data_IF_289123282968
#
_entry.id   IF_289123282968
#
_cell.length_a   1.000
_cell.length_b   1.000
_cell.length_c   1.000
_cell.angle_alpha   90.00
_cell.angle_beta   90.00
_cell.angle_gamma   90.00
#
_symmetry.space_group_name_H-M   'P 1'
#
loop_
_entity.id
_entity.type
_entity.pdbx_description
1 polymer ?
#
# COMPACT_ATOMS: atom_id res chain seq x y z
N UNK A 1 -0.06 5.32 16.93
CA UNK A 1 -0.98 4.11 16.09
C UNK A 1 -2.34 3.54 16.84
N UNK A 2 -3.48 3.27 16.12
CA UNK A 2 -4.46 2.63 16.46
C UNK A 2 -4.03 1.58 16.60
N UNK A 3 -4.71 0.59 17.70
CA UNK A 3 -4.29 -0.51 18.04
C UNK A 3 -4.97 -1.47 17.35
N UNK A 4 -4.27 -2.29 16.45
CA UNK A 4 -4.12 -2.82 15.06
C UNK A 4 -4.56 -4.45 15.73
N UNK A 5 -4.92 -5.46 15.54
CA UNK A 5 -5.03 -6.73 16.10
C UNK A 5 -4.55 -7.39 15.05
N UNK A 6 -3.30 -8.74 15.24
CA UNK A 6 -3.09 -9.26 13.83
C UNK A 6 -3.75 -9.66 13.08
N UNK A 7 -3.92 -10.38 12.00
CA UNK A 7 -4.41 -10.37 10.88
C UNK A 7 -5.14 -12.16 11.10
N UNK A 8 -3.98 -13.10 11.97
CA UNK A 8 -4.68 -14.04 12.35
C UNK A 8 -5.66 -14.07 13.59
N UNK A 9 -5.51 -13.36 14.32
CA UNK A 9 -6.59 -13.13 15.33
C UNK A 9 -7.98 -13.14 14.59
N UNK A 10 -7.78 -11.28 13.88
CA UNK A 10 -9.61 -10.96 13.12
C UNK A 10 -9.83 -12.37 12.01
N UNK A 11 -8.63 -13.28 10.97
CA UNK A 11 -9.25 -14.20 10.90
C UNK A 11 -10.11 -15.54 11.43
N UNK A 12 -9.57 -15.58 12.75
CA UNK A 12 -9.68 -16.41 13.89
C UNK A 12 -11.45 -16.29 14.13
N UNK A 13 -11.25 -15.38 14.44
CA UNK A 13 -12.71 -14.55 15.05
C UNK A 13 -13.95 -14.39 14.11
N UNK A 14 -13.80 -13.89 12.67
CA UNK A 14 -14.35 -13.90 11.58
C UNK A 14 -15.17 -15.24 10.77
N UNK A 15 -13.75 -16.24 11.56
CA UNK A 15 -14.49 -17.16 10.94
C UNK A 15 -15.61 -18.31 12.51
N UNK A 16 -15.26 -17.96 13.40
CA UNK A 16 -16.14 -18.10 14.54
C UNK A 16 -17.76 -17.26 14.62
N UNK A 17 -17.59 -15.63 13.96
CA UNK A 17 -18.66 -14.79 13.93
C UNK A 17 -19.33 -15.49 12.71
N UNK A 18 -18.62 -16.36 11.48
CA UNK A 18 -19.64 -16.84 10.64
C UNK A 18 -20.37 -18.40 10.93
N UNK A 19 -19.80 -19.20 11.87
CA UNK A 19 -19.65 -20.22 12.51
C UNK A 19 -20.89 -19.77 13.35
N UNK A 20 -21.35 -19.12 13.92
CA UNK A 20 -22.60 -19.00 14.62
C UNK A 20 -22.39 -18.16 16.12
N UNK A 21 -21.02 -18.19 16.19
CA UNK A 21 -20.35 -17.43 17.25
C UNK A 21 -21.54 -15.71 18.14
N UNK A 22 -21.68 -16.17 18.92
CA UNK A 22 -22.31 -14.22 19.24
C UNK A 22 -21.16 -13.35 19.29
N UNK A 23 -21.68 -12.13 19.07
CA UNK A 23 -20.53 -10.71 18.99
C UNK A 23 -20.45 -10.89 21.05
N UNK A 24 -21.30 -10.91 21.35
CA UNK A 24 -21.45 -10.93 23.04
C UNK A 24 -20.02 -11.78 23.41
N UNK A 25 -20.35 -12.97 23.04
CA UNK A 25 -19.94 -14.69 23.73
C UNK A 25 -17.83 -14.20 23.26
N UNK A 26 -17.88 -13.46 22.15
CA UNK A 26 -16.54 -13.65 21.67
C UNK A 26 -15.42 -12.54 22.19
N UNK A 27 -16.47 -11.26 22.61
CA UNK A 27 -16.23 -9.79 22.94
C UNK A 27 -16.33 -10.13 24.35
N UNK A 28 -16.90 -10.98 25.51
CA UNK A 28 -16.47 -11.06 27.03
C UNK A 28 -15.41 -12.24 27.10
N UNK A 29 -14.62 -13.53 26.06
CA UNK A 29 -13.87 -14.17 25.90
C UNK A 29 -12.53 -13.73 25.37
N UNK A 30 -12.30 -12.26 24.75
CA UNK A 30 -11.04 -11.91 23.91
C UNK A 30 -11.26 -10.19 24.58
N UNK A 31 -12.16 -9.29 25.40
CA UNK A 31 -11.83 -8.18 25.51
C UNK A 31 -12.21 -7.35 24.56
N UNK A 32 -12.96 -7.68 23.05
CA UNK A 32 -11.93 -7.01 21.82
C UNK A 32 -13.97 -6.29 21.86
N UNK A 33 -13.91 -4.34 21.06
CA UNK A 33 -15.01 -4.06 21.66
C UNK A 33 -15.92 -4.97 20.75
N UNK A 34 -17.68 -4.25 21.07
CA UNK A 34 -18.37 -5.43 20.47
C UNK A 34 -18.47 -4.55 18.95
N UNK A 35 -17.99 -2.95 18.71
CA UNK A 35 -18.21 -2.54 17.60
C UNK A 35 -17.47 -3.11 16.17
N UNK A 36 -16.02 -3.46 17.29
CA UNK A 36 -14.83 -4.21 16.30
C UNK A 36 -15.18 -5.40 15.29
N UNK A 37 -16.06 -6.27 16.78
CA UNK A 37 -16.65 -7.56 16.46
C UNK A 37 -17.69 -7.25 15.09
N UNK A 38 -18.64 -6.27 15.41
CA UNK A 38 -19.52 -6.31 14.34
C UNK A 38 -18.77 -6.09 12.97
N UNK A 39 -17.98 -4.80 13.05
CA UNK A 39 -17.60 -4.54 11.48
C UNK A 39 -16.25 -5.87 11.09
N UNK A 40 -16.12 -6.96 11.61
CA UNK A 40 -15.39 -7.63 11.22
C UNK A 40 -16.39 -8.67 10.44
N UNK A 41 -17.47 -8.89 11.49
CA UNK A 41 -18.78 -9.80 10.99
C UNK A 41 -18.73 -9.37 9.68
N UNK A 42 -19.53 -8.50 9.43
CA UNK A 42 -19.76 -7.47 8.24
C UNK A 42 -18.95 -7.64 7.01
N UNK A 43 -17.33 -7.52 7.59
CA UNK A 43 -16.37 -7.70 6.05
C UNK A 43 -16.63 -9.29 5.99
N UNK A 44 -16.57 -10.24 7.24
CA UNK A 44 -16.58 -11.51 6.94
C UNK A 44 -17.39 -12.26 5.80
N UNK A 45 -19.19 -11.47 5.92
CA UNK A 45 -20.39 -11.76 4.98
C UNK A 45 -20.05 -11.12 3.59
N UNK A 46 -19.19 -10.54 3.69
CA UNK A 46 -18.87 -9.56 2.89
C UNK A 46 -18.03 -10.36 1.53
N UNK A 47 -16.90 -10.71 2.04
CA UNK A 47 -15.59 -12.07 1.94
C UNK A 47 -16.14 -13.37 1.69
N UNK A 48 -17.26 -13.92 1.87
CA UNK A 48 -17.96 -14.87 1.91
C UNK A 48 -19.28 -14.69 0.84
N UNK A 49 -19.26 -13.86 0.21
CA UNK A 49 -20.50 -13.48 -0.99
C UNK A 49 -21.60 -13.51 -0.67
N UNK A 50 -21.72 -13.39 0.90
CA UNK A 50 -23.36 -13.59 1.83
C UNK A 50 -24.09 -11.69 1.31
N UNK A 51 -23.78 -10.78 1.52
CA UNK A 51 -23.52 -9.85 1.89
C UNK A 51 -22.70 -8.55 0.41
N UNK A 52 -23.67 -8.01 -0.45
CA UNK A 52 -22.72 -7.30 -1.26
C UNK A 52 -22.08 -6.12 -0.53
N UNK A 53 -20.94 -5.87 -1.11
CA UNK A 53 -19.57 -5.10 -0.93
C UNK A 53 -18.36 -5.33 -1.45
N UNK A 54 -17.37 -4.33 -1.16
CA UNK A 54 -15.85 -4.71 -1.72
C UNK A 54 -15.51 -5.77 -0.96
N UNK A 55 -14.84 -6.82 -1.66
CA UNK A 55 -14.31 -8.27 -1.17
C UNK A 55 -12.67 -7.42 -0.42
N UNK A 56 -12.28 -7.95 0.92
CA UNK A 56 -10.92 -7.59 1.59
C UNK A 56 -9.99 -7.93 0.70
N UNK A 57 -9.75 -8.72 -0.56
CA UNK A 57 -8.91 -9.02 -1.53
C UNK A 57 -8.95 -7.82 -2.30
N UNK A 58 -9.48 -7.50 -2.87
CA UNK A 58 -9.53 -6.44 -3.63
C UNK A 58 -8.84 -5.29 -3.46
N UNK A 59 -9.59 -5.08 -2.14
CA UNK A 59 -8.87 -3.55 -1.07
C UNK A 59 -7.14 -4.05 -1.05
N UNK A 60 -6.91 -5.19 -0.73
CA UNK A 60 -5.52 -5.43 -0.49
C UNK A 60 -4.56 -5.37 -2.12
N UNK A 61 -5.08 -5.94 -2.59
CA UNK A 61 -4.83 -5.98 -4.31
C UNK A 61 -4.35 -4.80 -5.11
N UNK A 62 -5.46 -3.22 -4.46
CA UNK A 62 -5.58 -1.99 -4.58
C UNK A 62 -3.98 -1.42 -4.10
N UNK A 63 -4.25 -1.49 -2.62
CA UNK A 63 -2.81 -1.27 -2.00
C UNK A 63 -2.13 -1.51 -2.07
N UNK A 64 -1.60 -2.55 -2.73
CA UNK A 64 -0.55 -3.26 -3.54
C UNK A 64 0.08 -2.83 -4.86
N UNK A 65 -0.94 -2.40 -5.54
CA UNK A 65 -0.86 -1.88 -6.59
C UNK A 65 -0.19 -0.16 -7.15
N UNK A 66 -0.81 0.67 -5.74
CA UNK A 66 -0.64 1.82 -5.03
C UNK A 66 0.93 1.75 -4.85
N UNK A 67 1.12 0.88 -4.06
CA UNK A 67 2.49 1.00 -3.40
C UNK A 67 3.77 0.53 -4.75
N UNK A 68 3.40 -0.16 -5.73
CA UNK A 68 3.98 -0.30 -6.94
C UNK A 68 4.11 0.76 -7.68
N UNK A 69 2.69 1.57 -8.22
CA UNK A 69 2.97 2.70 -8.72
C UNK A 69 4.20 3.96 -8.02
N UNK A 70 3.98 4.25 -6.85
CA UNK A 70 4.77 5.00 -5.75
C UNK A 70 6.32 4.56 -5.99
N UNK A 71 6.89 3.42 -6.02
CA UNK A 71 8.00 2.84 -6.19
C UNK A 71 8.16 3.20 -7.55
N UNK A 72 7.86 3.01 -8.56
CA UNK A 72 8.01 3.65 -10.06
C UNK A 72 8.23 4.82 -10.26
N UNK A 73 7.50 5.60 -9.57
CA UNK A 73 7.29 7.00 -9.65
C UNK A 73 8.92 7.18 -9.19
N UNK A 74 8.92 6.58 -7.91
CA UNK A 74 10.61 7.39 -7.42
C UNK A 74 11.65 6.85 -8.24
N UNK A 75 11.58 5.91 -9.05
CA UNK A 75 12.72 5.46 -9.43
C UNK A 75 12.85 5.98 -11.18
N UNK A 76 11.90 6.72 -11.85
CA UNK A 76 11.55 8.04 -12.56
C UNK A 76 11.95 9.55 -11.97
N UNK A 77 11.86 9.25 -10.93
CA UNK A 77 12.01 10.88 -10.66
C UNK A 77 14.06 10.72 -10.52
N UNK A 78 14.16 10.06 -9.71
CA UNK A 78 16.10 9.36 -9.72
C UNK A 78 16.57 9.47 -11.21
N UNK A 79 15.71 9.30 -12.10
CA UNK A 79 16.21 8.70 -13.71
C UNK A 79 16.10 10.08 -14.51
N UNK A 80 15.19 10.78 -13.75
CA UNK A 80 15.25 12.38 -14.69
C UNK A 80 16.11 13.51 -14.01
N UNK A 81 16.44 12.92 -12.87
CA UNK A 81 17.33 13.71 -11.79
C UNK A 81 18.87 13.32 -12.34
N UNK A 82 18.66 12.25 -12.47
CA UNK A 82 20.41 12.02 -13.28
C UNK A 82 20.77 12.48 -14.65
N UNK A 83 19.08 12.54 -15.55
CA UNK A 83 19.35 13.17 -17.01
C UNK A 83 19.57 14.41 -16.89
N UNK A 84 18.92 15.28 -15.98
CA UNK A 84 19.12 16.53 -15.52
C UNK A 84 20.68 16.98 -15.75
N UNK A 85 21.23 16.00 -14.53
CA UNK A 85 22.27 16.11 -13.70
C UNK A 85 22.98 15.85 -15.35
N UNK A 86 23.38 15.27 -16.35
CA UNK A 86 24.03 15.07 -17.21
C UNK A 86 23.96 16.12 -18.41
N UNK A 87 23.23 15.96 -18.61
CA UNK A 87 22.19 17.35 -19.73
C UNK A 87 23.07 18.41 -19.07
N UNK A 88 23.08 18.95 -17.92
CA UNK A 88 23.86 20.16 -17.37
C UNK A 88 25.09 20.19 -17.36
N UNK A 89 25.88 19.25 -17.70
CA UNK A 89 27.36 18.57 -17.52
C UNK A 89 27.99 18.60 -18.91
N UNK A 90 27.00 18.59 -19.86
CA UNK A 90 27.39 18.80 -21.63
C UNK A 90 27.31 20.21 -22.52
N UNK A 91 27.19 21.06 -21.37
CA UNK A 91 27.10 22.37 -21.35
C UNK A 91 28.75 23.64 -21.69
N UNK A 92 29.27 22.57 -20.92
CA UNK A 92 31.16 22.94 -21.15
C UNK A 92 31.42 23.11 -22.54
N UNK A 93 31.40 24.10 -23.33
CA UNK A 93 32.43 24.61 -24.81
C UNK A 93 33.48 23.81 -24.47
N UNK A 94 33.92 23.06 -25.60
CA UNK A 94 35.27 22.68 -25.91
C UNK A 94 35.88 23.39 -26.15
N UNK A 95 37.21 22.96 -25.28
CA UNK A 95 38.09 24.26 -25.27
C UNK A 95 38.26 24.74 -25.82
N UNK A 96 39.00 26.00 -26.17
CA UNK A 96 38.95 26.92 -27.27
C UNK A 96 40.01 26.54 -28.42
N UNK A 97 39.69 26.44 -29.88
CA UNK A 97 40.75 26.16 -30.41
C UNK A 97 41.69 27.50 -30.76
N UNK A 98 43.00 27.49 -29.86
CA UNK A 98 44.10 28.13 -30.60
C UNK A 98 44.21 28.02 -31.86
N UNK A 99 43.57 28.96 -32.49
CA UNK A 99 43.82 29.17 -34.28
C UNK A 99 44.94 30.06 -33.87
N UNK A 100 46.16 29.88 -33.85
CA UNK A 100 47.79 30.23 -33.95
C UNK A 100 47.82 31.74 -35.49
N UNK A 101 47.27 32.93 -34.93
CA UNK A 101 47.93 33.47 -36.18
C UNK A 101 49.02 33.67 -36.80
N UNK A 102 49.27 32.88 -37.85
CA UNK A 102 50.76 33.35 -38.54
C UNK A 102 50.81 34.07 -39.85
N UNK A 103 51.70 34.99 -39.87
CA UNK A 103 52.44 36.12 -40.32
C UNK A 103 51.82 36.20 -41.71
#
# INVERSE_FOLDING_TARGET
>A
MPKSYPNSVRRQISHRLRSGDTVADIGTETGISPATLFRWKAQALIDAEVRGGVPSVESDELASARAHIAALEAELALTRDVCALFDDQSVAPPKGRSRSSKD
#
